data_IF_222442552843
#
_entry.id   IF_222442552843
#
_cell.length_a   1.000
_cell.length_b   1.000
_cell.length_c   1.000
_cell.angle_alpha   90.00
_cell.angle_beta   90.00
_cell.angle_gamma   90.00
#
_symmetry.space_group_name_H-M   'P 1'
#
loop_
_entity.id
_entity.type
_entity.pdbx_description
1 polymer ?
#
# COMPACT_ATOMS: atom_id res chain seq x y z
N UNK A 1 17.27 -8.67 -13.88
CA UNK A 1 16.20 -9.91 -14.94
C UNK A 1 15.49 -11.07 -14.06
N UNK A 2 14.93 -10.68 -12.54
CA UNK A 2 15.29 -11.81 -11.77
C UNK A 2 13.99 -11.78 -11.03
N UNK A 3 12.83 -10.56 -11.52
CA UNK A 3 11.85 -10.51 -10.74
C UNK A 3 10.06 -11.12 -11.06
N UNK A 4 11.05 -12.37 -12.27
CA UNK A 4 9.94 -13.00 -12.60
C UNK A 4 10.12 -14.83 -11.87
N UNK A 5 11.10 -14.38 -11.90
CA UNK A 5 11.31 -15.89 -11.60
C UNK A 5 10.78 -16.17 -10.03
N UNK A 6 10.95 -15.81 -9.14
CA UNK A 6 10.34 -15.71 -8.09
C UNK A 6 9.33 -16.05 -7.57
N UNK A 7 8.14 -15.51 -8.41
CA UNK A 7 6.91 -15.63 -8.51
C UNK A 7 6.52 -17.06 -9.28
N UNK A 8 7.42 -17.38 -10.21
CA UNK A 8 6.87 -18.86 -10.84
C UNK A 8 8.16 -20.04 -9.46
N UNK A 9 8.93 -19.80 -8.76
CA UNK A 9 9.48 -20.96 -7.56
C UNK A 9 8.43 -20.51 -6.53
N UNK A 10 7.23 -19.55 -6.57
CA UNK A 10 6.48 -19.60 -5.32
C UNK A 10 4.67 -20.88 -5.96
N UNK A 11 4.98 -20.19 -7.43
CA UNK A 11 3.60 -21.31 -7.93
C UNK A 11 3.98 -22.50 -8.09
N UNK A 12 5.49 -22.85 -8.30
CA UNK A 12 5.72 -24.28 -8.82
C UNK A 12 5.94 -25.29 -6.70
N UNK A 13 6.16 -24.10 -5.55
CA UNK A 13 6.15 -24.67 -4.42
C UNK A 13 4.47 -24.24 -3.91
N UNK A 14 3.44 -23.99 -4.33
CA UNK A 14 2.21 -24.10 -3.68
C UNK A 14 1.44 -25.14 -5.16
N UNK A 15 1.92 -25.71 -6.11
CA UNK A 15 1.09 -26.40 -6.92
C UNK A 15 0.45 -25.41 -7.80
N UNK A 16 0.39 -24.25 -7.68
CA UNK A 16 -0.66 -23.32 -8.03
C UNK A 16 -1.92 -23.80 -7.69
N UNK A 17 -2.43 -24.39 -6.35
CA UNK A 17 -3.21 -24.93 -5.43
C UNK A 17 -3.04 -23.96 -4.43
N UNK A 18 -4.72 -23.61 -3.58
CA UNK A 18 -4.02 -22.72 -2.52
C UNK A 18 -4.56 -23.88 -1.37
N UNK A 19 -4.86 -24.99 -1.32
CA UNK A 19 -4.53 -25.51 -0.30
C UNK A 19 -3.89 -27.40 -0.51
N UNK A 20 -3.00 -27.39 -1.77
CA UNK A 20 -2.59 -28.74 -2.04
C UNK A 20 -1.17 -28.54 -2.63
N UNK A 21 -0.68 -27.49 -1.53
CA UNK A 21 0.97 -27.45 -2.43
C UNK A 21 1.73 -28.55 -1.23
N UNK A 22 3.20 -28.11 -1.29
CA UNK A 22 4.12 -28.87 -0.74
C UNK A 22 4.51 -27.71 0.65
N UNK A 23 4.30 -26.58 0.07
CA UNK A 23 4.31 -25.22 1.26
C UNK A 23 3.03 -24.18 0.64
N UNK A 24 1.73 -24.60 1.34
CA UNK A 24 0.25 -23.43 0.99
C UNK A 24 0.54 -22.39 1.23
N UNK A 25 -0.36 -21.63 0.82
CA UNK A 25 -0.19 -19.91 0.54
C UNK A 25 -0.97 -19.84 1.93
N UNK A 26 -0.05 -19.39 3.13
CA UNK A 26 -0.75 -19.42 4.26
C UNK A 26 -0.66 -18.04 4.72
N UNK A 27 -1.53 -16.73 4.84
CA UNK A 27 -1.25 -15.40 5.25
C UNK A 27 -1.07 -15.10 6.50
N UNK A 28 -1.63 -16.00 7.39
CA UNK A 28 -1.02 -16.23 9.24
C UNK A 28 0.00 -16.42 9.64
N UNK A 29 0.63 -17.38 8.92
CA UNK A 29 1.73 -17.77 9.34
C UNK A 29 3.02 -17.57 8.42
N UNK A 30 2.59 -16.40 7.57
CA UNK A 30 3.72 -15.63 6.45
C UNK A 30 4.48 -16.70 5.60
N UNK A 31 3.98 -17.87 5.43
CA UNK A 31 4.17 -18.67 4.27
C UNK A 31 5.17 -18.60 3.20
N UNK A 32 6.78 -19.52 3.03
CA UNK A 32 8.21 -19.05 2.60
C UNK A 32 7.25 -18.78 0.56
N UNK A 33 6.55 -19.42 0.78
CA UNK A 33 5.67 -19.31 -0.93
C UNK A 33 4.64 -17.86 -0.82
N UNK A 34 3.79 -17.67 0.33
CA UNK A 34 3.26 -16.57 0.18
C UNK A 34 4.05 -15.21 0.21
N UNK A 35 5.59 -14.80 0.95
CA UNK A 35 6.49 -14.03 0.50
C UNK A 35 6.91 -14.15 -0.64
N UNK A 36 7.08 -15.20 -0.92
CA UNK A 36 7.77 -14.88 -2.62
C UNK A 36 6.98 -14.84 -3.65
N UNK A 37 5.57 -14.84 -3.83
CA UNK A 37 4.35 -14.70 -4.00
C UNK A 37 4.47 -13.14 -4.01
N UNK A 38 4.52 -12.53 -3.25
CA UNK A 38 4.03 -10.66 -2.60
C UNK A 38 5.06 -10.19 -3.41
N UNK A 39 6.29 -10.52 -2.88
CA UNK A 39 7.92 -9.85 -3.28
C UNK A 39 8.17 -10.20 -4.89
N UNK A 40 7.08 -10.59 -5.42
CA UNK A 40 7.34 -10.73 -6.89
C UNK A 40 6.47 -10.23 -7.78
N UNK A 41 4.87 -9.74 -7.09
CA UNK A 41 4.27 -8.79 -7.21
C UNK A 41 4.75 -7.36 -6.84
N UNK A 42 5.23 -7.12 -6.04
CA UNK A 42 5.86 -6.20 -5.55
C UNK A 42 6.96 -5.44 -6.68
N UNK A 43 7.84 -6.42 -6.89
CA UNK A 43 8.93 -6.02 -8.03
C UNK A 43 7.99 -5.51 -9.56
N UNK A 44 7.13 -6.08 -9.75
CA UNK A 44 6.67 -5.99 -10.93
C UNK A 44 5.68 -5.07 -10.89
N UNK A 45 4.87 -4.48 -9.54
CA UNK A 45 4.42 -3.23 -9.45
C UNK A 45 5.49 -2.22 -9.82
N UNK A 46 6.93 -2.50 -9.11
CA UNK A 46 7.60 -1.11 -8.98
C UNK A 46 8.45 -1.15 -10.51
N UNK A 47 8.34 -2.50 -11.15
CA UNK A 47 8.61 -2.43 -12.74
C UNK A 47 7.80 -1.12 -13.40
N UNK A 48 6.82 -1.36 -13.56
CA UNK A 48 5.69 -0.96 -13.76
C UNK A 48 5.32 0.75 -13.44
N UNK A 49 5.89 0.94 -12.40
CA UNK A 49 5.65 2.22 -11.70
C UNK A 49 7.36 3.27 -12.34
N UNK A 50 8.14 2.76 -12.13
CA UNK A 50 9.55 2.82 -12.86
C UNK A 50 9.12 3.04 -14.19
N UNK A 51 8.96 2.60 -15.02
CA UNK A 51 8.71 2.73 -16.82
C UNK A 51 7.20 3.82 -16.82
N UNK A 52 6.48 4.17 -15.80
CA UNK A 52 5.48 5.07 -16.27
C UNK A 52 5.89 6.79 -15.76
N UNK A 53 6.76 6.67 -14.45
CA UNK A 53 7.18 7.79 -13.77
C UNK A 53 8.53 8.29 -14.17
N UNK A 54 9.51 7.36 -14.19
CA UNK A 54 10.33 7.79 -14.65
C UNK A 54 11.48 8.39 -16.41
N UNK A 55 10.50 6.65 -16.83
CA UNK A 55 11.02 6.70 -18.31
C UNK A 55 9.91 7.61 -19.15
N UNK A 56 8.40 7.52 -18.92
CA UNK A 56 7.58 7.71 -19.71
C UNK A 56 7.51 9.72 -19.01
N UNK A 57 7.67 9.79 -17.82
CA UNK A 57 7.45 10.81 -17.45
C UNK A 57 5.89 11.92 -17.13
N UNK A 58 4.64 10.62 -17.26
CA UNK A 58 3.45 10.95 -18.00
C UNK A 58 2.90 11.51 -16.54
N UNK A 59 3.26 10.97 -15.52
CA UNK A 59 2.76 11.85 -14.19
C UNK A 59 4.18 12.10 -13.34
N UNK A 60 3.81 13.28 -12.73
CA UNK A 60 4.85 14.17 -11.61
C UNK A 60 4.11 13.57 -10.85
N UNK A 61 4.72 12.35 -10.08
CA UNK A 61 4.23 11.37 -8.93
C UNK A 61 4.41 12.30 -8.04
N UNK A 62 4.49 13.81 -7.79
CA UNK A 62 4.74 14.57 -6.47
C UNK A 62 3.89 14.52 -5.42
N UNK A 63 2.50 13.72 -5.88
CA UNK A 63 1.74 13.04 -4.46
C UNK A 63 2.52 12.17 -3.96
N UNK A 64 2.68 11.01 -4.19
CA UNK A 64 3.62 9.81 -3.81
C UNK A 64 4.89 10.59 -2.83
N UNK A 65 5.51 11.55 -3.57
CA UNK A 65 7.00 12.19 -2.95
C UNK A 65 6.16 13.40 -1.60
N UNK A 66 5.50 13.98 -1.54
CA UNK A 66 4.81 14.86 -0.60
C UNK A 66 4.40 13.55 0.55
N UNK A 67 3.84 12.39 0.43
CA UNK A 67 3.18 11.62 1.46
C UNK A 67 4.37 10.61 1.97
N UNK A 68 5.53 10.17 1.34
CA UNK A 68 6.26 9.74 1.42
C UNK A 68 7.54 10.21 2.41
N UNK A 69 7.84 11.21 1.94
CA UNK A 69 8.35 12.69 2.90
C UNK A 69 8.09 13.08 4.19
N UNK A 70 6.71 12.39 4.21
CA UNK A 70 6.13 12.53 6.05
C UNK A 70 5.48 11.57 6.92
N UNK A 71 6.13 10.17 5.85
CA UNK A 71 5.31 9.25 6.58
C UNK A 71 4.85 8.40 7.66
N UNK A 72 6.37 9.27 8.85
CA UNK A 72 6.18 8.66 9.99
C UNK A 72 4.72 9.49 10.28
N UNK A 73 4.77 11.03 10.24
CA UNK A 73 3.84 11.83 10.72
C UNK A 73 2.40 11.43 10.24
N UNK A 74 2.53 10.90 8.85
CA UNK A 74 0.52 10.37 8.15
C UNK A 74 0.22 9.71 9.00
N UNK A 75 1.42 8.42 9.37
CA UNK A 75 0.97 7.13 10.34
C UNK A 75 0.87 8.07 11.87
N UNK A 76 1.58 8.26 12.52
CA UNK A 76 1.22 8.49 13.80
C UNK A 76 -0.05 9.03 13.80
N UNK A 77 -0.10 10.26 12.87
CA UNK A 77 -1.60 11.23 13.39
C UNK A 77 -2.77 10.11 12.51
N UNK A 78 -2.55 9.19 11.96
CA UNK A 78 -4.07 8.29 11.51
C UNK A 78 -4.45 7.62 12.79
N UNK A 79 -2.87 7.10 13.57
CA UNK A 79 -3.30 5.86 14.47
C UNK A 79 -4.19 6.67 15.82
N UNK A 80 -3.53 7.80 16.03
CA UNK A 80 -3.97 9.20 16.95
C UNK A 80 -5.25 9.06 16.79
N UNK A 81 -6.06 9.97 15.22
CA UNK A 81 -6.92 10.00 14.95
C UNK A 81 -8.13 8.93 14.56
N UNK A 82 -7.89 7.72 14.56
CA UNK A 82 -8.99 6.93 14.41
C UNK A 82 -10.38 6.74 15.15
N UNK A 83 -11.01 7.12 14.32
CA UNK A 83 -12.57 7.18 14.47
C UNK A 83 -12.76 8.22 14.68
N UNK A 84 -12.13 9.07 14.48
CA UNK A 84 -12.36 10.64 15.38
C UNK A 84 -12.69 11.32 13.80
N UNK A 85 -13.69 12.20 14.06
CA UNK A 85 -14.48 13.46 13.28
C UNK A 85 -13.45 13.96 12.61
N UNK A 86 -12.98 14.65 11.76
CA UNK A 86 -13.32 14.01 10.40
C UNK A 86 -12.84 12.91 10.03
N UNK A 87 -11.71 12.26 10.50
CA UNK A 87 -10.78 10.85 9.84
C UNK A 87 -11.98 9.77 9.91
N UNK A 88 -12.64 9.73 11.19
CA UNK A 88 -13.19 8.41 10.86
C UNK A 88 -14.88 8.85 12.16
N UNK A 89 -15.50 7.78 10.90
CA UNK A 89 -16.99 7.86 11.97
C UNK A 89 -17.93 6.49 12.28
N UNK A 90 -18.98 6.29 12.90
CA UNK A 90 -19.18 5.30 12.96
C UNK A 90 -20.73 5.25 11.74
N UNK A 91 -20.33 4.20 11.32
CA UNK A 91 -21.35 3.74 9.65
C UNK A 91 -23.10 3.96 10.42
N UNK A 92 -23.95 4.10 9.71
CA UNK A 92 -24.99 4.12 10.17
C UNK A 92 -25.29 2.65 9.21
N UNK A 93 -25.61 2.18 8.08
CA UNK A 93 -26.09 1.25 7.81
C UNK A 93 -25.46 0.25 7.58
N UNK A 94 -24.16 0.31 8.02
CA UNK A 94 -22.79 -0.46 8.41
C UNK A 94 -22.63 -1.48 6.88
N UNK A 95 -22.36 -0.85 6.17
CA UNK A 95 -22.44 -1.39 4.23
C UNK A 95 -21.36 -1.25 4.09
N UNK A 96 -20.07 -2.06 3.19
CA UNK A 96 -19.54 -1.70 2.40
C UNK A 96 -19.54 -0.86 1.71
N UNK A 97 -20.20 -0.19 1.10
CA UNK A 97 -19.54 1.25 0.59
C UNK A 97 -19.74 1.97 1.39
N UNK A 98 -19.85 2.51 2.67
CA UNK A 98 -20.17 3.55 3.53
C UNK A 98 -18.55 2.98 4.10
N UNK A 99 -18.50 1.92 4.82
CA UNK A 99 -16.49 1.70 4.91
C UNK A 99 -15.84 1.76 3.98
N UNK A 100 -15.88 1.84 2.59
CA UNK A 100 -15.20 2.41 1.27
C UNK A 100 -15.21 4.25 1.23
N UNK A 101 -16.65 4.51 1.51
CA UNK A 101 -16.23 5.97 1.28
C UNK A 101 -15.71 6.57 2.09
N UNK A 102 -15.76 6.02 3.78
CA UNK A 102 -14.69 6.70 4.59
C UNK A 102 -13.65 6.50 4.44
N UNK A 103 -13.05 5.61 4.26
CA UNK A 103 -11.53 5.31 3.87
C UNK A 103 -10.96 5.58 2.80
N UNK A 104 -12.01 6.07 2.03
CA UNK A 104 -11.61 6.99 0.37
C UNK A 104 -11.45 8.57 1.33
N UNK A 105 -12.53 9.24 1.81
CA UNK A 105 -12.29 10.23 2.28
C UNK A 105 -11.47 10.42 3.27
N UNK A 106 -11.26 9.55 4.42
CA UNK A 106 -9.78 9.58 4.70
C UNK A 106 -8.56 9.66 4.23
N UNK A 107 -8.21 8.81 3.57
CA UNK A 107 -6.97 8.97 2.42
C UNK A 107 -6.92 10.39 1.37
N UNK A 108 -8.12 10.87 1.57
CA UNK A 108 -7.77 12.04 0.42
C UNK A 108 -7.52 12.97 1.34
N UNK A 109 -7.94 13.33 2.70
CA UNK A 109 -8.25 13.91 3.98
C UNK A 109 -6.30 14.71 4.22
N UNK A 110 -6.30 13.39 4.30
CA UNK A 110 -4.33 12.64 4.68
C UNK A 110 -3.34 13.22 3.57
N UNK A 111 -3.96 12.84 2.47
CA UNK A 111 -2.84 13.13 1.48
C UNK A 111 -3.21 14.78 1.24
N UNK A 112 -4.68 15.54 1.61
CA UNK A 112 -4.07 17.10 1.75
C UNK A 112 -3.30 17.44 3.01
N UNK A 113 -3.22 16.85 3.13
CA UNK A 113 -2.35 17.66 4.95
C UNK A 113 -0.96 17.16 4.28
N UNK A 114 -0.65 16.15 3.93
CA UNK A 114 0.40 15.86 3.26
C UNK A 114 1.20 16.65 2.18
N UNK A 115 0.25 17.30 1.62
CA UNK A 115 0.66 18.50 1.00
C UNK A 115 0.70 19.42 1.19
N UNK A 116 -0.19 19.88 2.27
CA UNK A 116 0.16 21.02 3.30
C UNK A 116 1.56 21.12 3.83
N UNK A 117 1.98 20.33 4.45
CA UNK A 117 3.09 19.87 5.19
C UNK A 117 3.92 20.03 4.49
N UNK A 118 4.19 19.73 2.80
CA UNK A 118 5.19 19.87 2.06
C UNK A 118 5.52 21.25 1.83
N UNK A 119 4.45 22.05 1.28
CA UNK A 119 4.18 23.46 1.41
C UNK A 119 5.04 24.38 2.37
N UNK A 120 4.85 23.63 3.92
CA UNK A 120 5.52 24.71 5.05
C UNK A 120 6.64 24.24 4.94
N UNK A 121 7.28 23.12 4.38
CA UNK A 121 8.76 22.70 5.18
C UNK A 121 8.97 22.20 6.00
N UNK A 122 7.60 21.34 6.52
CA UNK A 122 7.63 21.01 7.74
C UNK A 122 7.93 19.09 7.29
N UNK A 123 9.42 18.94 7.75
CA UNK A 123 9.80 17.07 7.50
C UNK A 123 10.44 16.43 8.77
N UNK A 124 9.13 15.64 9.33
CA UNK A 124 9.97 14.47 10.58
C UNK A 124 10.60 13.58 9.96
N UNK A 125 11.80 13.35 10.32
CA UNK A 125 12.43 11.93 9.99
C UNK A 125 12.96 12.08 11.14
N UNK A 126 13.20 10.54 10.90
CA UNK A 126 13.60 10.16 12.64
C UNK A 126 15.15 9.08 12.10
#
# INVERSE_FOLDING_TARGET
>A
MIFPSQGLLAGCLCNFSRSDGVVPVNKNLWSVSYVLATASLAFMLQCILYIWVDVKRWMSCNLFRFAGMNAILLYVGHELTHGVFPWGWQPYYHTHMEYLLMALWGSCLWVFIAFVLFKRNIFLTI
#
